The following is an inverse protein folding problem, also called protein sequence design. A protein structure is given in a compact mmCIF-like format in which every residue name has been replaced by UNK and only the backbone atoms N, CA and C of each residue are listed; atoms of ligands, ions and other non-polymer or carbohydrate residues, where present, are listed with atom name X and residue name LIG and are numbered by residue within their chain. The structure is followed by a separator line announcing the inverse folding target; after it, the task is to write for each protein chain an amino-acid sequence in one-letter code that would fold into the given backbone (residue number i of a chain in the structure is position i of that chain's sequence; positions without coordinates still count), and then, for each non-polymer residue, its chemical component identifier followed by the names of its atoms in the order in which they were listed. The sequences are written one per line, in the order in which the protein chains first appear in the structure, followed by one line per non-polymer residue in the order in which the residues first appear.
data_IF_677220407811
#
_entry.id   IF_677220407811
#
_cell.length_a   1.000
_cell.length_b   1.000
_cell.length_c   1.000
_cell.angle_alpha   90.00
_cell.angle_beta   90.00
_cell.angle_gamma   90.00
#
_symmetry.space_group_name_H-M   'P 1'
#
loop_
_entity.id
_entity.type
_entity.pdbx_description
1 polymer ?
#
# COMPACT_ATOMS: atom_id res chain seq x y z
N UNK A 1 18.87 10.33 -23.60
CA UNK A 1 17.84 9.47 -22.28
C UNK A 1 17.79 8.13 -21.91
N UNK A 2 18.12 7.36 -21.70
CA UNK A 2 17.75 5.58 -22.13
C UNK A 2 16.35 5.83 -22.02
N UNK A 3 15.69 4.87 -22.78
CA UNK A 3 14.37 4.85 -22.64
C UNK A 3 13.83 3.14 -23.00
N UNK A 4 13.04 3.14 -21.89
CA UNK A 4 12.62 1.49 -21.53
C UNK A 4 11.10 1.16 -22.47
N UNK A 5 11.07 -0.06 -23.04
CA UNK A 5 9.61 -0.33 -23.71
C UNK A 5 9.13 -1.29 -22.84
N UNK A 6 7.78 -1.08 -22.93
CA UNK A 6 6.91 -2.09 -21.96
C UNK A 6 7.26 -3.57 -22.30
N UNK A 7 7.75 -3.61 -23.59
CA UNK A 7 7.91 -5.59 -23.95
C UNK A 7 9.72 -5.73 -23.21
N UNK A 8 10.46 -4.82 -23.09
CA UNK A 8 11.45 -4.49 -22.67
C UNK A 8 11.25 -5.04 -21.33
N UNK A 9 10.67 -3.93 -20.48
CA UNK A 9 10.35 -4.36 -18.51
C UNK A 9 9.39 -5.56 -18.47
N UNK A 10 8.91 -6.00 -19.35
CA UNK A 10 7.70 -7.43 -19.12
C UNK A 10 8.85 -8.71 -19.32
N UNK A 11 9.79 -8.60 -20.05
CA UNK A 11 10.92 -9.63 -20.55
C UNK A 11 12.27 -9.63 -19.03
N UNK A 12 12.11 -8.58 -18.32
CA UNK A 12 13.00 -8.89 -17.06
C UNK A 12 12.30 -10.07 -16.37
N UNK A 13 13.84 -9.74 -15.26
CA UNK A 13 13.52 -11.18 -14.18
C UNK A 13 12.54 -10.44 -13.25
N UNK A 14 11.37 -11.12 -12.69
CA UNK A 14 10.52 -10.69 -11.71
C UNK A 14 10.67 -9.93 -10.83
N UNK A 15 11.69 -10.08 -9.71
CA UNK A 15 12.21 -9.26 -8.82
C UNK A 15 12.87 -8.00 -9.31
N UNK A 16 13.49 -8.22 -10.52
CA UNK A 16 14.66 -6.86 -11.01
C UNK A 16 12.95 -6.02 -11.65
N UNK A 17 12.55 -6.63 -11.84
CA UNK A 17 10.91 -5.72 -12.40
C UNK A 17 10.36 -5.03 -11.53
N UNK A 18 10.06 -6.06 -10.53
CA UNK A 18 9.34 -5.28 -9.41
C UNK A 18 9.83 -4.03 -8.92
N UNK A 19 11.41 -4.30 -8.28
CA UNK A 19 12.49 -3.74 -7.62
C UNK A 19 12.03 -2.11 -8.37
N UNK A 20 12.24 -2.31 -10.18
CA UNK A 20 12.67 -1.35 -10.68
C UNK A 20 11.31 -0.20 -10.87
N UNK A 21 10.11 -1.40 -10.78
CA UNK A 21 8.44 -0.50 -11.00
C UNK A 21 8.74 0.43 -9.14
N UNK A 22 8.55 -0.64 -8.32
CA UNK A 22 8.92 0.19 -7.00
C UNK A 22 9.49 1.31 -6.68
N UNK A 23 11.02 1.88 -8.06
CA UNK A 23 11.85 2.53 -7.56
C UNK A 23 11.33 4.39 -7.97
N UNK A 24 10.21 4.18 -9.03
CA UNK A 24 9.84 4.92 -9.99
C UNK A 24 9.43 5.78 -9.46
N UNK A 25 8.90 5.92 -8.42
CA UNK A 25 7.88 7.24 -7.61
C UNK A 25 8.86 7.53 -6.21
N UNK A 26 10.25 7.04 -6.42
CA UNK A 26 11.05 7.44 -5.83
C UNK A 26 11.02 7.25 -4.00
N UNK A 27 11.23 7.95 -3.28
CA UNK A 27 11.36 7.69 -1.74
C UNK A 27 9.37 7.44 -1.24
N UNK A 28 9.51 6.52 -0.29
CA UNK A 28 8.29 5.90 0.01
C UNK A 28 8.50 5.49 1.93
N UNK A 29 7.62 6.42 2.26
CA UNK A 29 7.28 6.44 3.82
C UNK A 29 7.29 4.90 4.17
N UNK A 30 7.34 4.56 5.34
CA UNK A 30 6.83 3.45 6.05
C UNK A 30 6.30 3.76 7.17
N UNK A 31 5.05 3.76 7.03
CA UNK A 31 4.08 3.91 7.61
C UNK A 31 2.88 2.34 8.38
N UNK A 32 2.66 2.13 9.52
CA UNK A 32 2.13 1.42 10.41
C UNK A 32 0.79 1.80 10.17
N UNK A 33 -0.18 0.96 10.33
CA UNK A 33 -1.91 0.96 10.03
C UNK A 33 -2.11 0.19 11.22
N UNK A 34 -2.56 0.58 12.20
CA UNK A 34 -2.83 0.08 13.45
C UNK A 34 -4.38 -0.78 12.94
N UNK A 35 -5.13 -1.74 13.24
CA UNK A 35 -6.69 -1.88 13.37
C UNK A 35 -6.73 -2.82 14.42
N UNK A 36 -8.23 -2.88 14.85
CA UNK A 36 -8.68 -3.77 15.83
C UNK A 36 -10.72 -4.29 14.95
N UNK A 37 -10.36 -5.66 15.61
CA UNK A 37 -11.23 -6.46 15.19
C UNK A 37 -12.98 -5.88 16.11
N UNK A 38 -13.89 -6.40 16.12
CA UNK A 38 -14.97 -6.27 16.53
C UNK A 38 -14.88 -7.18 18.07
N UNK A 39 -14.13 -8.16 17.93
CA UNK A 39 -13.59 -8.97 19.25
C UNK A 39 -12.58 -8.66 20.08
N UNK A 40 -12.40 -7.25 19.60
CA UNK A 40 -10.81 -6.58 20.16
C UNK A 40 -9.74 -7.06 20.19
N UNK A 41 -9.59 -8.08 18.71
CA UNK A 41 -8.29 -8.52 18.14
C UNK A 41 -7.09 -7.48 17.81
N UNK A 42 -6.48 -6.72 18.12
CA UNK A 42 -5.04 -5.74 17.66
C UNK A 42 -4.48 -6.50 16.53
N UNK A 43 -4.40 -5.90 15.29
CA UNK A 43 -3.99 -5.88 14.40
C UNK A 43 -2.77 -4.81 13.65
N UNK A 44 -1.62 -4.91 13.51
CA UNK A 44 -0.61 -3.61 13.08
C UNK A 44 -0.14 -4.33 11.55
N UNK A 45 0.12 -3.35 10.46
CA UNK A 45 0.38 -4.02 8.94
C UNK A 45 1.38 -2.74 8.67
N UNK A 46 2.84 -3.23 7.88
CA UNK A 46 3.48 -1.81 7.05
C UNK A 46 2.92 -2.30 6.10
N UNK A 47 2.69 -0.59 5.86
CA UNK A 47 2.39 -0.04 4.73
C UNK A 47 3.45 1.25 3.85
N UNK A 48 3.55 1.22 2.74
CA UNK A 48 4.22 2.37 2.01
C UNK A 48 3.72 3.00 0.38
N UNK A 49 2.52 2.72 1.05
CA UNK A 49 1.52 3.59 -0.23
C UNK A 49 0.41 4.45 0.12
N UNK A 50 0.88 5.50 1.46
CA UNK A 50 0.00 6.25 2.02
C UNK A 50 -0.17 7.37 0.89
N UNK A 51 -1.34 7.66 0.80
CA UNK A 51 -1.93 9.02 -0.19
C UNK A 51 -2.01 10.01 0.77
N UNK A 52 -2.28 11.16 0.97
CA UNK A 52 -2.77 12.46 1.15
C UNK A 52 -3.44 13.12 -0.04
N UNK A 53 -4.70 13.15 0.12
CA UNK A 53 -5.91 13.34 -0.88
C UNK A 53 -6.67 14.89 -0.44
N UNK A 54 -6.46 15.71 0.50
CA UNK A 54 -7.23 16.95 0.81
C UNK A 54 -6.90 17.34 2.38
N UNK A 55 -7.09 18.23 2.50
CA UNK A 55 -6.72 18.99 4.16
C UNK A 55 -8.05 19.46 4.61
N UNK A 56 -9.34 19.61 3.16
CA UNK A 56 -10.68 20.36 3.94
C UNK A 56 -10.84 19.24 3.18
N UNK A 57 -11.91 18.50 3.32
CA UNK A 57 -11.96 18.04 4.24
C UNK A 57 -10.58 17.26 4.58
N UNK A 58 -10.40 16.77 5.68
CA UNK A 58 -8.89 15.96 6.00
C UNK A 58 -9.06 14.23 5.47
N UNK A 59 -8.55 14.13 4.69
CA UNK A 59 -8.46 13.18 3.48
C UNK A 59 -7.22 12.21 3.55
N UNK A 60 -7.10 10.95 4.26
CA UNK A 60 -5.83 10.73 4.12
C UNK A 60 -6.52 9.15 3.49
N UNK A 61 -5.65 8.69 2.56
CA UNK A 61 -6.05 6.76 2.10
C UNK A 61 -4.32 5.92 1.77
N UNK A 62 -4.75 4.87 1.39
CA UNK A 62 -3.70 3.69 1.69
C UNK A 62 -4.45 2.65 0.39
N UNK A 63 -3.26 2.06 -0.53
CA UNK A 63 -3.23 1.02 -1.24
C UNK A 63 -3.04 0.01 -0.89
N UNK A 64 -4.15 -1.02 -0.59
CA UNK A 64 -3.26 -2.26 -0.62
C UNK A 64 -4.28 -3.28 -1.93
N UNK A 65 -2.90 -3.80 -2.41
CA UNK A 65 -3.12 -4.18 -3.33
C UNK A 65 -2.04 -5.39 -3.71
N UNK A 66 -2.19 -6.76 -3.95
CA UNK A 66 -3.74 -7.46 -3.76
C UNK A 66 -4.33 -7.30 -2.81
N UNK A 67 -5.63 -7.64 -2.30
CA UNK A 67 -6.34 -7.22 -1.84
C UNK A 67 -6.11 -8.34 -0.63
N UNK A 68 -5.54 -9.84 -0.54
CA UNK A 68 -5.38 -10.27 -0.27
C UNK A 68 -4.60 -10.26 0.51
N UNK A 69 -2.64 -9.27 0.71
CA UNK A 69 -1.94 -8.83 0.84
C UNK A 69 -1.66 -8.30 2.51
N UNK A 70 -3.33 -8.16 2.98
CA UNK A 70 -3.15 -7.54 4.22
C UNK A 70 -4.75 -7.89 4.78
N UNK A 71 -5.42 -8.90 4.84
CA UNK A 71 -6.32 -9.18 5.07
C UNK A 71 -7.10 -9.02 6.40
N UNK A 72 -6.57 -8.93 7.26
CA UNK A 72 -6.93 -8.86 8.65
C UNK A 72 -6.97 -6.90 8.86
N UNK A 73 -6.44 -6.20 7.79
CA UNK A 73 -6.15 -4.67 7.76
C UNK A 73 -7.69 -4.33 7.23
N UNK A 74 -7.83 -5.20 6.17
CA UNK A 74 -8.80 -4.24 5.46
C UNK A 74 -10.31 -5.49 6.06
N UNK A 75 -10.04 -6.50 6.53
CA UNK A 75 -11.48 -7.14 7.41
C UNK A 75 -11.59 -5.98 8.42
N UNK A 76 -10.82 -5.72 9.07
CA UNK A 76 -11.23 -4.41 10.18
C UNK A 76 -11.55 -3.67 10.14
N UNK A 77 -11.01 -2.96 9.13
CA UNK A 77 -11.15 -1.65 8.68
C UNK A 77 -13.02 -1.55 8.00
N UNK A 78 -13.13 -3.12 7.43
CA UNK A 78 -14.52 -2.42 6.60
C UNK A 78 -15.78 -2.99 7.97
N UNK A 79 -15.28 -3.84 8.83
CA UNK A 79 -16.10 -4.04 9.71
C UNK A 79 -16.13 -2.64 10.82
N UNK A 80 -15.31 -2.29 11.18
CA UNK A 80 -15.19 -0.88 11.97
C UNK A 80 -15.46 0.50 11.57
N UNK A 81 -15.01 0.51 10.28
CA UNK A 81 -14.50 1.89 9.50
C UNK A 81 -13.46 2.90 10.33
N UNK A 82 -12.75 2.23 11.06
CA UNK A 82 -11.50 2.97 11.91
C UNK A 82 -10.39 2.07 11.57
N UNK A 83 -9.42 3.21 11.64
CA UNK A 83 -7.79 2.58 11.73
C UNK A 83 -7.06 4.02 12.10
N UNK A 84 -5.75 3.82 12.28
CA UNK A 84 -4.58 4.64 12.46
C UNK A 84 -3.63 4.51 11.86
#
# INVERSE_FOLDING_TARGET
MKHFSINEIKGWERFYRSNFINCLTGFKSATLIGTVSNDCKTNLAIFSNIVHIGADPALIGFINRPIKAAPHTLANIEATQEYT
#
